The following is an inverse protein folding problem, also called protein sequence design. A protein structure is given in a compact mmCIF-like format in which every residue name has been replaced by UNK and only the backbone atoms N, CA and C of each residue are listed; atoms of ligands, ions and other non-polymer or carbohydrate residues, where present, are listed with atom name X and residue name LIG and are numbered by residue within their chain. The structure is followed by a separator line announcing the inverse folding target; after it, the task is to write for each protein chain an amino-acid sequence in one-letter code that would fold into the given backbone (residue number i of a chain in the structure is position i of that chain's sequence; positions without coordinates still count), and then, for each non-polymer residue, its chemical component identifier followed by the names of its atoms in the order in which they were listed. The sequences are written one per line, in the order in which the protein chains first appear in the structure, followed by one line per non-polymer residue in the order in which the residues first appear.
data_IF_979291640505
#
_entry.id   IF_979291640505
#
_cell.length_a   1.000
_cell.length_b   1.000
_cell.length_c   1.000
_cell.angle_alpha   90.00
_cell.angle_beta   90.00
_cell.angle_gamma   90.00
#
_symmetry.space_group_name_H-M   'P 1'
#
loop_
_entity.id
_entity.type
_entity.pdbx_description
1 polymer ?
#
# COMPACT_ATOMS: atom_id res chain seq x y z
N UNK A 1 -12.00 9.99 -11.03
CA UNK A 1 -12.22 9.36 -12.37
C UNK A 1 -10.56 9.45 -12.96
N UNK A 2 -9.35 10.08 -12.31
CA UNK A 2 -8.20 9.62 -12.47
C UNK A 2 -7.54 8.51 -11.79
N UNK A 3 -8.07 7.94 -10.97
CA UNK A 3 -7.77 6.75 -9.87
C UNK A 3 -8.34 5.63 -10.50
N UNK A 4 -9.50 5.88 -11.16
CA UNK A 4 -10.02 4.95 -12.31
C UNK A 4 -9.21 4.15 -13.86
N UNK A 5 -8.48 5.62 -14.25
CA UNK A 5 -7.72 5.35 -15.09
C UNK A 5 -6.61 4.39 -15.04
N UNK A 6 -5.87 5.23 -13.40
CA UNK A 6 -5.07 4.39 -13.05
C UNK A 6 -4.68 3.13 -13.23
N UNK A 7 -5.74 2.78 -12.26
CA UNK A 7 -6.22 1.45 -11.59
C UNK A 7 -6.62 0.57 -13.07
N UNK A 8 -7.05 0.64 -14.09
CA UNK A 8 -7.00 0.19 -15.37
C UNK A 8 -5.44 -0.25 -16.20
N UNK A 9 -4.62 0.95 -16.26
CA UNK A 9 -3.60 0.24 -16.86
C UNK A 9 -3.01 -0.36 -15.95
N UNK A 10 -2.76 0.03 -14.27
CA UNK A 10 -2.02 -1.04 -13.40
C UNK A 10 -2.71 -2.24 -13.89
N UNK A 11 -4.16 -3.03 -14.04
CA UNK A 11 -4.30 -3.66 -14.91
C UNK A 11 -3.65 -4.36 -16.20
N UNK A 12 -3.65 -3.53 -16.95
CA UNK A 12 -3.03 -4.02 -18.37
C UNK A 12 -1.05 -4.13 -17.74
N UNK A 13 -0.74 -3.93 -16.74
CA UNK A 13 0.45 -4.02 -16.32
C UNK A 13 0.81 -5.34 -15.45
N UNK A 14 -0.41 -5.86 -15.18
CA UNK A 14 -0.26 -7.20 -14.41
C UNK A 14 -0.09 -6.99 -12.62
N UNK A 15 0.24 -5.38 -12.40
CA UNK A 15 0.21 -4.78 -11.06
C UNK A 15 -1.28 -5.02 -10.14
N UNK A 16 -2.02 -6.06 -10.08
CA UNK A 16 -2.94 -6.07 -9.63
C UNK A 16 -3.05 -5.73 -8.25
N UNK A 17 -2.04 -5.65 -7.28
CA UNK A 17 -1.96 -5.55 -5.99
C UNK A 17 -2.27 -4.02 -5.81
N UNK A 18 -1.12 -3.06 -6.86
CA UNK A 18 -1.39 -1.30 -6.76
C UNK A 18 -2.87 -0.83 -7.54
N UNK A 19 -3.13 -1.72 -8.70
CA UNK A 19 -4.72 -1.74 -8.81
C UNK A 19 -5.65 -1.14 -8.10
N UNK A 20 -5.91 -2.58 -7.00
CA UNK A 20 -6.90 -2.53 -5.87
C UNK A 20 -6.37 -1.31 -5.14
N UNK A 21 -5.82 -0.71 -4.82
CA UNK A 21 -5.35 0.53 -3.69
C UNK A 21 -5.69 1.61 -4.86
N UNK A 22 -5.33 1.61 -6.01
CA UNK A 22 -5.90 2.83 -6.98
C UNK A 22 -7.81 2.78 -6.99
N UNK A 23 -7.91 1.71 -7.50
CA UNK A 23 -9.48 1.71 -7.04
C UNK A 23 -10.11 1.91 -5.85
N UNK A 24 -9.55 1.46 -4.66
CA UNK A 24 -9.67 1.66 -3.37
C UNK A 24 -10.30 3.32 -3.24
N UNK A 25 -9.09 4.24 -3.60
CA UNK A 25 -8.93 5.37 -3.48
C UNK A 25 -10.24 6.08 -4.47
N UNK A 26 -10.41 5.31 -5.50
CA UNK A 26 -11.38 5.76 -6.32
C UNK A 26 -12.99 6.07 -5.73
N UNK A 27 -13.03 4.82 -5.03
CA UNK A 27 -14.38 4.60 -4.17
C UNK A 27 -13.90 5.76 -2.85
N UNK A 28 -13.22 5.81 -2.03
CA UNK A 28 -12.92 6.70 -1.13
C UNK A 28 -13.87 7.94 -1.78
N UNK A 29 -13.58 8.42 -2.73
CA UNK A 29 -14.04 9.92 -2.98
C UNK A 29 -15.68 9.68 -3.71
N UNK A 30 -15.66 8.65 -4.25
CA UNK A 30 -17.10 8.39 -4.62
C UNK A 30 -17.66 6.71 -4.61
N UNK A 31 -18.23 6.36 -3.43
CA UNK A 31 -18.41 4.76 -3.13
C UNK A 31 -19.25 4.72 -3.78
N UNK A 32 -19.83 5.43 -4.93
CA UNK A 32 -21.26 4.54 -5.46
C UNK A 32 -20.40 4.49 -7.34
N UNK A 33 -19.59 4.65 -7.26
CA UNK A 33 -18.51 4.74 -8.53
C UNK A 33 -18.69 2.97 -9.27
N UNK A 34 -19.51 2.63 -10.33
CA UNK A 34 -19.80 1.22 -10.65
C UNK A 34 -18.32 0.70 -10.92
N UNK A 35 -17.97 1.75 -12.01
CA UNK A 35 -16.71 1.37 -12.44
C UNK A 35 -15.30 1.31 -11.71
N UNK A 36 -15.02 1.95 -10.77
CA UNK A 36 -14.36 1.63 -9.85
C UNK A 36 -14.73 0.29 -8.98
N UNK A 37 -15.96 -0.06 -8.97
CA UNK A 37 -16.55 -1.35 -7.75
C UNK A 37 -15.72 -3.07 -8.93
N UNK A 38 -16.21 -2.90 -10.04
CA UNK A 38 -15.90 -3.44 -11.13
C UNK A 38 -14.49 -3.71 -11.37
N UNK A 39 -13.93 -2.48 -11.44
CA UNK A 39 -12.28 -2.52 -11.73
C UNK A 39 -11.43 -3.52 -9.96
N UNK A 40 -12.35 -2.79 -9.59
CA UNK A 40 -11.47 -3.48 -8.14
C UNK A 40 -11.37 -4.96 -7.92
N UNK A 41 -12.97 -5.18 -8.22
CA UNK A 41 -13.09 -6.68 -7.99
C UNK A 41 -12.34 -7.85 -9.33
N UNK A 42 -12.14 -7.21 -10.47
CA UNK A 42 -11.30 -7.61 -11.73
C UNK A 42 -9.79 -7.66 -10.89
N UNK A 43 -9.64 -6.76 -10.09
CA UNK A 43 -8.16 -6.70 -9.45
C UNK A 43 -7.85 -8.01 -8.65
N UNK A 44 -8.93 -7.84 -7.68
CA UNK A 44 -8.96 -8.84 -6.70
C UNK A 44 -9.07 -10.22 -7.02
N UNK A 45 -9.64 -10.46 -8.23
CA UNK A 45 -10.09 -11.97 -8.76
C UNK A 45 -8.41 -12.48 -9.82
N UNK A 46 -7.90 -11.56 -10.30
CA UNK A 46 -6.95 -11.71 -11.23
C UNK A 46 -5.69 -11.54 -10.10
N UNK A 47 -5.29 -11.20 -8.96
CA UNK A 47 -4.53 -10.77 -7.81
C UNK A 47 -4.06 -11.98 -6.60
N UNK A 48 -3.75 -13.18 -7.71
CA UNK A 48 -3.11 -14.24 -7.66
C UNK A 48 -1.48 -14.20 -6.93
N UNK A 49 -1.25 -12.93 -6.64
CA UNK A 49 -0.04 -12.92 -6.31
C UNK A 49 -0.17 -13.50 -4.19
N UNK A 50 0.59 -14.64 -4.45
CA UNK A 50 0.93 -14.99 -3.25
C UNK A 50 1.59 -13.52 -2.20
N UNK A 51 1.36 -13.49 -1.19
CA UNK A 51 1.94 -12.84 -0.26
C UNK A 51 3.08 -12.50 -0.19
N UNK A 52 3.80 -13.84 -0.25
CA UNK A 52 5.38 -13.30 -0.23
C UNK A 52 6.05 -12.91 -1.39
N UNK A 53 5.14 -13.40 -2.71
CA UNK A 53 5.83 -12.64 -3.72
C UNK A 53 5.92 -11.19 -4.11
N UNK A 54 4.46 -10.61 -3.60
CA UNK A 54 4.45 -9.30 -3.00
C UNK A 54 5.54 -8.92 -2.24
N UNK A 55 5.60 -9.47 -1.17
CA UNK A 55 6.48 -9.03 -0.55
C UNK A 55 8.15 -9.02 -0.97
N UNK A 56 8.35 -9.70 -1.91
CA UNK A 56 9.84 -10.21 -2.39
C UNK A 56 9.73 -9.14 -3.84
N UNK A 57 8.63 -8.31 -4.36
CA UNK A 57 8.89 -7.32 -4.98
C UNK A 57 9.54 -6.43 -4.34
N UNK A 58 8.34 -6.30 -2.89
CA UNK A 58 8.60 -5.03 -2.30
C UNK A 58 10.21 -4.94 -2.00
N UNK A 59 10.50 -5.66 -0.81
CA UNK A 59 11.92 -5.89 -1.37
C UNK A 59 12.81 -5.46 -2.12
N UNK A 60 12.33 -5.68 -3.61
CA UNK A 60 13.09 -4.90 -4.55
C UNK A 60 13.21 -3.67 -4.84
N UNK A 61 12.23 -3.11 -4.42
CA UNK A 61 11.60 -1.62 -4.66
C UNK A 61 13.02 -0.85 -3.54
N UNK A 62 13.88 0.00 -4.33
CA UNK A 62 15.18 0.93 -3.72
C UNK A 62 14.40 1.83 -2.86
N UNK A 63 13.38 2.76 -2.92
CA UNK A 63 12.92 3.18 -1.86
C UNK A 63 12.31 2.47 -0.58
N UNK A 64 12.30 0.96 -1.35
CA UNK A 64 11.65 0.34 0.51
C UNK A 64 12.85 0.09 1.26
N UNK A 65 13.41 -0.43 0.14
CA UNK A 65 14.87 -0.74 0.89
C UNK A 65 15.83 0.65 1.63
N UNK A 66 15.32 1.80 1.14
CA UNK A 66 16.01 3.38 2.06
C UNK A 66 15.50 3.50 3.43
N UNK A 67 13.86 3.22 3.09
CA UNK A 67 12.98 2.94 4.54
C UNK A 67 13.81 2.42 5.31
N UNK A 68 14.21 0.90 4.53
CA UNK A 68 14.13 -0.36 5.93
C UNK A 68 15.61 -0.36 6.61
N UNK A 69 16.23 0.47 5.77
CA UNK A 69 17.70 1.04 5.98
C UNK A 69 17.39 2.08 7.22
N UNK A 70 16.49 3.13 7.01
CA UNK A 70 16.90 3.75 8.32
C UNK A 70 16.41 3.29 9.69
N UNK A 71 17.39 4.24 10.51
CA UNK A 71 17.43 3.44 11.93
C UNK A 71 16.19 4.38 12.98
N UNK A 72 15.27 5.31 12.48
CA UNK A 72 14.30 5.70 12.87
C UNK A 72 12.80 5.03 12.65
N UNK A 73 13.05 4.22 11.61
CA UNK A 73 12.08 3.39 11.20
C UNK A 73 11.66 1.83 11.48
N UNK A 74 13.16 1.79 11.43
CA UNK A 74 13.49 0.35 12.30
C UNK A 74 12.89 0.81 14.15
N UNK A 75 13.40 1.60 14.33
CA UNK A 75 12.76 1.51 15.81
C UNK A 75 11.52 1.81 15.83
N UNK A 76 10.63 2.81 14.87
CA UNK A 76 8.98 2.56 15.44
C UNK A 76 8.62 1.27 14.60
N UNK A 77 8.88 0.40 13.99
CA UNK A 77 8.32 -0.94 13.82
C UNK A 77 8.48 -1.60 15.01
N UNK A 78 9.50 -1.69 15.57
CA UNK A 78 9.67 -2.44 16.94
C UNK A 78 8.69 -1.44 18.00
N UNK A 79 8.93 -0.58 18.18
CA UNK A 79 7.39 0.84 18.85
C UNK A 79 6.42 -0.17 18.70
N UNK A 80 5.90 0.09 17.35
CA UNK A 80 4.63 -0.39 16.81
C UNK A 80 4.28 -2.16 17.37
N UNK A 81 5.02 -2.96 17.04
CA UNK A 81 5.02 -4.24 17.88
C UNK A 81 4.78 -4.44 19.11
N UNK A 82 5.31 -3.41 20.15
CA UNK A 82 5.55 -3.37 21.17
C UNK A 82 3.76 -2.49 22.07
N UNK A 83 3.64 -1.29 21.14
CA UNK A 83 2.86 -0.21 21.38
C UNK A 83 2.05 0.17 20.11
N UNK A 84 1.12 0.06 19.39
CA UNK A 84 0.44 0.62 18.31
C UNK A 84 0.26 1.86 18.75
N UNK A 85 -0.29 2.01 20.12
CA UNK A 85 -0.71 3.90 20.33
C UNK A 85 0.32 4.76 20.09
N UNK A 86 1.19 4.55 20.21
CA UNK A 86 2.81 4.93 20.56
C UNK A 86 3.09 6.01 18.78
N UNK A 87 2.86 4.80 18.32
CA UNK A 87 2.95 5.06 16.50
C UNK A 87 2.56 6.45 16.04
N UNK A 88 1.13 6.47 16.54
CA UNK A 88 0.39 7.86 16.48
C UNK A 88 0.89 9.13 16.80
N UNK A 89 2.15 9.25 17.71
CA UNK A 89 2.67 10.50 17.73
C UNK A 89 3.81 10.26 16.42
N UNK A 90 4.74 9.48 16.70
CA UNK A 90 5.77 9.35 14.80
C UNK A 90 4.39 9.80 13.64
N UNK A 91 3.11 9.25 13.55
CA UNK A 91 2.67 9.84 12.58
C UNK A 91 2.35 11.45 11.85
N UNK A 92 2.66 11.92 13.31
CA UNK A 92 2.72 13.45 12.74
C UNK A 92 3.62 13.81 12.06
N UNK A 93 4.90 13.11 12.45
CA UNK A 93 6.13 13.50 11.35
C UNK A 93 5.34 12.75 10.19
N UNK A 94 5.21 13.96 8.59
CA UNK A 94 4.59 13.55 7.78
C UNK A 94 5.84 13.17 6.84
N UNK A 95 7.05 13.12 7.19
CA UNK A 95 8.34 12.07 6.55
C UNK A 95 7.89 10.36 7.15
N UNK A 96 7.61 10.77 8.20
CA UNK A 96 7.07 9.20 8.26
C UNK A 96 6.32 8.23 8.24
N UNK A 97 4.74 9.13 8.07
CA UNK A 97 4.07 8.79 7.27
C UNK A 97 3.85 8.62 6.20
N UNK A 98 4.68 9.45 5.23
CA UNK A 98 5.09 9.04 3.55
C UNK A 98 5.67 8.02 4.34
N UNK A 99 6.62 7.67 4.20
CA UNK A 99 7.42 5.97 4.55
C UNK A 99 6.74 4.79 4.61
N UNK A 100 6.19 5.28 6.03
CA UNK A 100 5.16 4.13 6.66
C UNK A 100 4.08 3.62 5.49
N UNK A 101 2.94 4.59 4.27
CA UNK A 101 2.51 5.01 3.48
C UNK A 101 2.90 3.89 2.59
N UNK A 102 4.21 3.98 1.94
CA UNK A 102 5.06 3.07 1.05
C UNK A 102 5.32 1.90 1.41
N UNK A 103 5.64 1.46 2.55
CA UNK A 103 5.87 0.21 3.23
C UNK A 103 4.21 -0.43 3.19
N UNK A 104 3.34 -0.42 3.73
CA UNK A 104 2.07 -0.43 3.51
C UNK A 104 1.71 -0.90 2.32
N UNK A 105 1.61 -0.18 1.27
CA UNK A 105 1.51 0.41 -0.47
C UNK A 105 2.45 -1.19 -1.02
N UNK A 106 3.56 -1.19 -0.42
CA UNK A 106 4.37 -2.49 -0.73
C UNK A 106 4.34 -3.89 -0.41
N UNK A 107 3.06 -3.62 1.00
CA UNK A 107 2.59 -4.94 1.47
C UNK A 107 3.24 -5.46 2.55
N UNK A 108 4.26 -4.88 2.81
CA UNK A 108 5.34 -5.24 4.31
C UNK A 108 5.11 -5.31 5.26
N UNK A 109 3.69 -4.23 5.46
CA UNK A 109 3.32 -4.11 6.86
C UNK A 109 2.00 -4.01 6.99
N UNK A 110 1.41 -4.51 7.65
CA UNK A 110 -0.34 -4.49 7.89
C UNK A 110 -0.64 -3.69 9.25
N UNK A 111 -1.36 -2.38 8.65
CA UNK A 111 -1.88 -1.35 9.89
C UNK A 111 -3.24 -2.14 9.94
N UNK A 112 -3.53 -2.73 11.27
CA UNK A 112 -4.70 -3.35 11.80
C UNK A 112 -5.27 -2.09 12.16
#
# INVERSE_FOLDING_TARGET
KAYIRKGAALIALKEYGKAQSAYEAALALDNNNQEARDGLMNAMSNNNEDPDAARERALRDPEVQEILKDPGMRLLLEQMSQDPGAVREHLQNPDILRKLMKLREAGIIKLR
#
